data_IF_249137298432
#
_entry.id   IF_249137298432
#
_cell.length_a   1.000
_cell.length_b   1.000
_cell.length_c   1.000
_cell.angle_alpha   90.00
_cell.angle_beta   90.00
_cell.angle_gamma   90.00
#
_symmetry.space_group_name_H-M   'P 1'
#
loop_
_entity.id
_entity.type
_entity.pdbx_description
1 polymer ?
#
# COMPACT_ATOMS: atom_id res chain seq x y z
N UNK A 1 -16.02 24.75 53.57
CA UNK A 1 -16.25 22.91 52.90
C UNK A 1 -16.71 23.57 52.02
N UNK A 2 -16.40 22.18 51.04
CA UNK A 2 -16.69 22.32 49.28
C UNK A 2 -17.75 21.91 48.89
N UNK A 3 -18.04 22.24 47.13
CA UNK A 3 -18.18 21.32 46.29
C UNK A 3 -16.95 21.74 45.21
N UNK A 4 -15.90 20.73 45.19
CA UNK A 4 -16.02 19.62 43.80
C UNK A 4 -16.08 19.95 42.71
N UNK A 5 -15.02 19.95 41.98
CA UNK A 5 -14.55 20.10 40.79
C UNK A 5 -16.08 19.14 39.68
N UNK A 6 -16.56 19.56 39.21
CA UNK A 6 -17.41 19.05 38.09
C UNK A 6 -16.55 19.20 36.72
N UNK A 7 -15.64 18.11 36.60
CA UNK A 7 -15.22 17.84 35.60
C UNK A 7 -16.52 16.94 34.52
N UNK A 8 -16.60 18.55 33.74
CA UNK A 8 -17.10 18.07 32.33
C UNK A 8 -16.38 17.79 31.34
N UNK A 9 -14.88 17.27 31.23
CA UNK A 9 -14.23 16.60 30.09
C UNK A 9 -15.07 16.02 29.08
N UNK A 10 -15.92 16.36 28.58
CA UNK A 10 -16.70 15.72 27.23
C UNK A 10 -15.90 15.13 26.63
N UNK A 11 -15.71 13.73 27.12
CA UNK A 11 -14.72 12.92 26.33
C UNK A 11 -15.32 12.63 24.99
N UNK A 12 -15.07 13.29 24.08
CA UNK A 12 -14.36 12.56 22.82
C UNK A 12 -15.23 11.12 22.67
N UNK A 13 -16.56 11.17 22.43
CA UNK A 13 -17.51 10.52 21.53
C UNK A 13 -17.61 10.19 20.08
N UNK A 14 -16.15 10.93 19.34
CA UNK A 14 -15.98 10.48 18.36
C UNK A 14 -15.43 9.19 18.69
N UNK A 15 -15.93 8.31 18.55
CA UNK A 15 -15.64 7.00 17.80
C UNK A 15 -14.78 6.91 16.46
N UNK A 16 -13.43 7.59 16.81
CA UNK A 16 -12.99 7.36 15.29
C UNK A 16 -12.12 6.33 14.74
N UNK A 17 -12.36 6.01 14.22
CA UNK A 17 -12.18 4.59 13.37
C UNK A 17 -10.69 4.94 13.67
N UNK A 18 -9.74 4.45 14.05
CA UNK A 18 -8.37 4.03 14.23
C UNK A 18 -8.02 3.50 13.30
N UNK A 19 -7.44 4.85 12.09
CA UNK A 19 -6.41 4.37 10.99
C UNK A 19 -4.98 4.19 11.54
N UNK A 20 -4.62 3.09 12.02
CA UNK A 20 -3.28 2.75 12.15
C UNK A 20 -2.37 3.51 11.01
N UNK A 21 -1.35 3.91 10.95
CA UNK A 21 -0.57 4.59 9.80
C UNK A 21 0.86 4.38 10.26
N UNK A 22 1.10 3.74 9.73
CA UNK A 22 3.03 3.48 10.10
C UNK A 22 3.83 3.24 8.72
N UNK A 23 5.22 3.64 9.04
CA UNK A 23 5.98 3.81 7.88
C UNK A 23 5.91 5.07 7.20
N UNK A 24 6.86 5.45 6.09
CA UNK A 24 7.00 6.45 5.72
C UNK A 24 7.08 6.36 3.82
N UNK A 25 5.84 6.53 2.96
CA UNK A 25 5.36 6.36 1.57
C UNK A 25 6.45 7.00 1.00
N UNK A 26 6.51 6.97 -0.36
CA UNK A 26 6.94 8.31 -1.05
C UNK A 26 6.25 8.99 -1.78
N UNK A 27 7.15 10.66 -1.51
CA UNK A 27 5.76 12.00 -1.47
C UNK A 27 5.30 11.61 -2.92
N UNK A 28 5.65 10.91 -4.20
CA UNK A 28 4.92 10.99 -5.29
C UNK A 28 4.40 9.71 -5.87
N UNK A 29 4.29 9.18 -4.73
CA UNK A 29 3.96 7.18 -4.57
C UNK A 29 2.78 6.93 -4.77
N UNK A 30 2.09 5.46 -4.99
CA UNK A 30 0.70 5.20 -4.96
C UNK A 30 0.13 5.23 -3.76
N UNK A 31 1.05 5.11 -2.66
CA UNK A 31 0.36 5.03 -0.83
C UNK A 31 0.18 6.59 -0.76
N UNK A 32 0.81 7.29 -1.13
CA UNK A 32 0.51 8.91 -0.99
C UNK A 32 -0.20 9.49 -1.62
N UNK A 33 -0.65 8.69 -2.99
CA UNK A 33 -1.90 8.91 -4.31
C UNK A 33 -3.24 8.50 -3.33
N UNK A 34 -3.02 6.98 -2.92
CA UNK A 34 -4.61 6.67 -2.34
C UNK A 34 -4.68 7.41 -1.22
N UNK A 35 -3.59 7.69 -0.28
CA UNK A 35 -4.44 8.10 1.12
C UNK A 35 -4.44 9.72 0.70
N UNK A 36 -4.44 10.39 -0.21
CA UNK A 36 -4.94 12.03 -0.55
C UNK A 36 -6.24 12.03 -1.51
N UNK A 37 -6.73 10.77 -2.46
CA UNK A 37 -7.38 10.97 -3.15
C UNK A 37 -8.74 10.08 -2.78
N UNK A 38 -8.54 8.97 -1.63
CA UNK A 38 -8.55 8.02 -1.60
C UNK A 38 -9.23 7.38 -0.10
N UNK A 39 -9.31 8.79 1.14
CA UNK A 39 -8.64 8.35 2.38
C UNK A 39 -9.80 6.65 2.95
N UNK A 40 -11.00 7.42 2.33
CA UNK A 40 -11.66 6.43 2.98
C UNK A 40 -11.91 4.92 2.57
N UNK A 41 -11.08 4.64 1.56
CA UNK A 41 -10.62 3.30 1.42
C UNK A 41 -9.23 2.50 1.78
N UNK A 42 -8.51 3.40 2.19
CA UNK A 42 -6.81 3.25 2.39
C UNK A 42 -6.80 3.16 3.96
N UNK A 43 -7.32 2.08 4.58
CA UNK A 43 -7.32 1.51 5.86
C UNK A 43 -6.12 1.56 7.42
N UNK A 44 -5.28 0.98 6.95
CA UNK A 44 -4.51 0.29 7.33
C UNK A 44 -2.96 0.63 6.59
N UNK A 45 -1.72 0.99 7.18
CA UNK A 45 -0.80 1.14 6.98
C UNK A 45 0.63 0.62 7.61
N UNK A 46 1.17 -0.16 7.53
CA UNK A 46 2.21 -0.75 8.21
C UNK A 46 3.36 -0.73 7.48
N UNK A 47 4.40 -0.45 8.30
CA UNK A 47 5.71 -0.30 7.67
C UNK A 47 6.18 -2.17 8.01
N UNK A 48 7.16 -2.43 6.83
CA UNK A 48 7.28 -3.54 6.74
C UNK A 48 9.31 -3.91 6.15
N UNK A 49 9.89 -4.32 6.91
CA UNK A 49 11.30 -3.93 6.30
C UNK A 49 11.82 -3.10 5.53
N UNK A 50 11.44 -3.20 4.08
CA UNK A 50 11.65 -2.41 3.09
C UNK A 50 10.73 -1.84 2.07
N UNK A 51 9.11 -1.99 2.68
CA UNK A 51 7.97 -1.54 2.11
C UNK A 51 7.77 -0.72 3.32
N UNK A 52 6.42 -0.45 2.70
CA UNK A 52 5.14 0.15 3.38
C UNK A 52 4.25 -0.50 2.49
N UNK A 53 3.17 -1.65 3.20
CA UNK A 53 2.26 -2.00 2.90
C UNK A 53 0.44 -1.36 3.42
N UNK A 54 0.11 -1.05 2.25
CA UNK A 54 -0.97 -0.13 2.42
C UNK A 54 -2.27 -1.12 2.05
N UNK A 55 -3.60 -1.35 3.05
CA UNK A 55 -4.52 -2.12 2.78
C UNK A 55 -5.34 -1.02 2.26
N UNK A 56 -5.93 -1.65 1.29
CA UNK A 56 -7.39 -0.97 0.55
C UNK A 56 -8.00 -1.62 -0.35
N UNK A 57 -9.48 -0.93 0.16
CA UNK A 57 -10.57 -1.69 -0.85
C UNK A 57 -10.22 -1.81 -2.21
N UNK A 58 -11.01 -3.06 -2.68
CA UNK A 58 -10.66 -3.63 -4.52
C UNK A 58 -11.21 -2.76 -5.10
N UNK A 59 -12.09 -1.59 -4.88
CA UNK A 59 -13.13 -0.41 -5.56
C UNK A 59 -11.66 0.08 -6.00
N UNK A 60 -10.62 0.71 -5.72
CA UNK A 60 -9.29 1.39 -5.73
C UNK A 60 -8.87 0.97 -7.02
N UNK A 61 -8.71 -0.30 -7.91
CA UNK A 61 -8.24 -1.20 -8.67
C UNK A 61 -7.89 -1.14 -10.15
N UNK A 62 -9.10 -0.03 -10.32
CA UNK A 62 -8.60 0.83 -11.78
C UNK A 62 -8.25 1.87 -11.23
N UNK A 63 -8.25 2.76 -10.32
CA UNK A 63 -7.47 3.59 -9.91
C UNK A 63 -5.89 3.46 -9.71
N UNK A 64 -5.71 2.52 -9.05
CA UNK A 64 -4.70 1.90 -9.28
C UNK A 64 -3.74 1.30 -11.00
N UNK A 65 -4.38 0.95 -11.53
CA UNK A 65 -3.91 0.87 -13.17
C UNK A 65 -3.48 1.74 -14.00
N UNK A 66 -4.80 3.11 -13.71
CA UNK A 66 -4.58 4.41 -14.06
C UNK A 66 -3.28 5.16 -13.73
N UNK A 67 -2.69 4.98 -12.52
CA UNK A 67 -1.57 5.42 -11.85
C UNK A 67 -0.87 5.22 -12.23
N UNK A 68 -0.36 3.79 -12.28
CA UNK A 68 0.63 2.81 -13.35
C UNK A 68 0.94 3.57 -14.54
N UNK A 69 0.03 3.60 -15.26
CA UNK A 69 -0.29 3.90 -16.88
C UNK A 69 0.34 5.73 -16.79
N UNK A 70 0.41 6.15 -15.64
CA UNK A 70 0.28 7.67 -15.64
C UNK A 70 1.67 7.89 -15.77
N UNK A 71 2.42 6.85 -14.53
CA UNK A 71 3.72 6.64 -14.38
C UNK A 71 4.49 5.87 -15.87
N UNK A 72 4.29 6.03 -16.96
CA UNK A 72 4.68 4.95 -18.01
C UNK A 72 5.07 4.16 -17.84
N UNK A 73 4.44 2.96 -16.67
CA UNK A 73 5.26 1.43 -16.09
C UNK A 73 3.49 0.87 -16.90
N UNK A 74 4.01 -0.57 -16.99
CA UNK A 74 2.96 -1.60 -16.86
C UNK A 74 2.69 -2.27 -16.00
N UNK A 75 1.38 -2.31 -15.74
CA UNK A 75 0.52 -3.05 -14.95
C UNK A 75 0.30 -4.67 -15.13
N UNK A 76 1.07 -5.40 -14.47
CA UNK A 76 1.14 -6.54 -14.79
C UNK A 76 -0.10 -7.69 -13.72
N UNK A 77 -0.76 -8.36 -13.65
CA UNK A 77 -1.56 -9.09 -13.02
C UNK A 77 -1.25 -10.65 -13.49
N UNK A 78 -1.04 -11.98 -12.29
CA UNK A 78 -0.58 -12.93 -12.85
C UNK A 78 -1.75 -13.82 -12.01
N UNK A 79 -2.14 -13.13 -11.20
CA UNK A 79 -3.03 -13.57 -10.34
C UNK A 79 -4.44 -12.61 -9.53
N UNK A 80 -5.83 -13.02 -9.82
CA UNK A 80 -6.47 -12.31 -9.47
C UNK A 80 -6.43 -11.61 -7.73
N UNK A 81 -5.10 -12.19 -7.24
CA UNK A 81 -4.62 -11.38 -5.72
C UNK A 81 -3.00 -11.08 -5.85
N UNK A 82 -2.36 -11.19 -6.91
CA UNK A 82 -1.04 -10.75 -6.94
C UNK A 82 -0.46 -10.01 -8.34
N UNK A 83 -0.32 -9.42 -8.36
CA UNK A 83 -0.01 -8.03 -9.74
C UNK A 83 1.37 -6.96 -9.69
N UNK A 84 2.01 -5.80 -10.16
CA UNK A 84 2.68 -5.10 -9.68
C UNK A 84 2.16 -4.09 -10.77
N UNK A 85 2.75 -2.62 -10.42
CA UNK A 85 3.48 -1.62 -11.58
C UNK A 85 4.63 -2.07 -11.85
N UNK A 86 5.23 -2.30 -12.98
CA UNK A 86 6.77 -2.54 -13.19
C UNK A 86 7.09 -1.10 -14.16
N UNK A 87 8.32 -0.97 -14.35
CA UNK A 87 9.07 -0.05 -15.33
C UNK A 87 9.75 -0.78 -16.65
N UNK A 88 9.86 0.04 -17.54
CA UNK A 88 10.64 -0.54 -18.92
C UNK A 88 12.07 -0.93 -18.07
N UNK A 89 13.14 -0.15 -17.22
CA UNK A 89 13.72 -0.13 -16.37
C UNK A 89 13.83 -1.29 -15.47
N UNK A 90 13.09 -2.39 -15.46
CA UNK A 90 12.66 -3.69 -14.50
C UNK A 90 12.40 -3.25 -13.35
N UNK A 91 12.21 -1.91 -12.84
CA UNK A 91 12.23 -1.25 -11.06
C UNK A 91 10.45 -1.45 -11.23
N UNK A 92 10.15 -2.28 -10.05
CA UNK A 92 9.03 -2.29 -9.83
C UNK A 92 8.26 -1.03 -8.97
N UNK A 93 7.45 -0.35 -9.10
CA UNK A 93 6.88 0.95 -8.62
C UNK A 93 5.95 0.53 -7.17
N UNK A 94 5.30 -0.82 -7.35
CA UNK A 94 4.73 -1.02 -6.04
C UNK A 94 3.90 -2.22 -6.47
N UNK A 95 4.05 -3.45 -5.51
CA UNK A 95 3.57 -4.56 -5.46
C UNK A 95 2.16 -4.60 -5.17
N UNK A 96 1.13 -5.82 -5.74
CA UNK A 96 -0.46 -5.86 -5.21
C UNK A 96 -0.03 -7.40 -4.33
N UNK A 97 -0.74 -7.72 -3.40
CA UNK A 97 -0.97 -9.27 -2.95
C UNK A 97 -2.27 -9.08 -1.94
N UNK A 98 -2.89 -10.34 -1.81
CA UNK A 98 -3.82 -10.07 -0.98
C UNK A 98 -3.14 -10.13 0.53
N UNK A 99 -3.21 -9.11 1.40
CA UNK A 99 -3.58 -9.61 2.91
C UNK A 99 -4.17 -9.91 3.57
N UNK A 100 -3.53 -11.64 4.60
CA UNK A 100 -4.46 -11.82 5.38
C UNK A 100 -4.40 -10.96 6.85
N UNK A 101 -3.86 -10.07 7.02
CA UNK A 101 -4.10 -9.24 8.67
C UNK A 101 -5.37 -8.78 8.59
N UNK A 102 -6.01 -8.32 6.97
CA UNK A 102 -7.40 -7.90 7.28
C UNK A 102 -8.49 -8.49 6.89
N UNK A 103 -8.32 -9.75 6.19
CA UNK A 103 -9.12 -10.93 5.41
C UNK A 103 -10.84 -10.38 5.57
N UNK A 104 -11.10 -10.29 6.59
CA UNK A 104 -12.12 -10.05 6.90
C UNK A 104 -13.12 -8.39 6.48
N UNK A 105 -11.99 -7.86 5.84
CA UNK A 105 -12.43 -6.71 5.25
C UNK A 105 -12.18 -6.69 3.30
N UNK A 106 -12.24 -7.52 3.59
CA UNK A 106 -12.01 -7.79 1.98
C UNK A 106 -11.01 -6.71 1.18
N UNK A 107 -9.45 -6.52 2.08
CA UNK A 107 -8.86 -6.09 1.56
C UNK A 107 -7.43 -6.32 0.61
N UNK A 108 -6.93 -5.90 0.04
CA UNK A 108 -5.85 -5.78 -0.78
C UNK A 108 -4.68 -5.48 -0.20
N UNK A 109 -3.62 -5.74 -0.17
CA UNK A 109 -2.26 -4.89 -0.12
C UNK A 109 -1.28 -4.50 -0.86
N UNK A 110 -1.01 -2.80 -0.77
CA UNK A 110 -0.60 -2.28 -1.66
C UNK A 110 1.05 -1.93 -1.56
N UNK A 111 2.19 -2.67 -1.41
CA UNK A 111 3.19 -2.78 -1.28
C UNK A 111 4.18 -1.63 -1.97
N UNK A 112 4.60 -0.66 -1.43
CA UNK A 112 5.69 0.23 -1.88
C UNK A 112 6.94 0.55 -1.21
N UNK A 113 8.36 0.48 -1.92
CA UNK A 113 9.07 0.50 -0.92
C UNK A 113 9.19 1.85 0.03
N UNK A 114 9.93 1.89 1.25
CA UNK A 114 10.05 2.87 2.24
C UNK A 114 10.87 4.36 0.99
N UNK A 115 10.50 5.28 1.69
CA UNK A 115 10.94 6.69 1.32
C UNK A 115 13.16 6.54 1.27
N UNK A 116 13.10 6.08 2.03
CA UNK A 116 14.91 5.87 2.51
C UNK A 116 15.36 4.67 1.42
N UNK A 117 14.26 3.82 1.04
CA UNK A 117 15.27 2.70 0.16
C UNK A 117 15.53 2.59 -1.15
N UNK A 118 16.61 2.75 -2.00
CA UNK A 118 17.30 2.36 -3.29
C UNK A 118 16.30 1.58 -4.35
N UNK A 119 16.36 2.00 -5.52
CA UNK A 119 15.79 1.28 -6.54
C UNK A 119 16.54 0.19 -6.82
N UNK A 120 17.56 -0.11 -6.53
CA UNK A 120 18.26 -1.12 -6.76
C UNK A 120 18.28 -2.25 -5.83
N UNK A 121 17.91 -1.90 -4.21
CA UNK A 121 17.77 -2.36 -3.13
C UNK A 121 16.37 -3.15 -2.95
N UNK A 122 15.18 -2.18 -3.60
CA UNK A 122 13.56 -2.75 -3.73
C UNK A 122 13.81 -3.80 -4.46
N UNK A 123 14.78 -3.71 -6.04
CA UNK A 123 14.65 -4.27 -6.92
C UNK A 123 14.94 -5.78 -6.30
N UNK A 124 16.19 -6.11 -5.29
CA UNK A 124 16.55 -6.74 -5.24
C UNK A 124 15.93 -7.53 -4.28
N UNK A 125 15.39 -6.52 -3.20
CA UNK A 125 14.54 -7.48 -1.69
C UNK A 125 12.97 -7.77 -3.16
N UNK A 126 12.64 -7.02 -3.78
CA UNK A 126 11.10 -7.60 -4.53
C UNK A 126 11.36 -9.32 -5.25
N UNK A 127 12.68 -9.36 -5.59
CA UNK A 127 12.75 -10.62 -6.43
C UNK A 127 12.98 -11.80 -5.15
N UNK A 128 13.90 -11.47 -4.03
CA UNK A 128 13.73 -12.11 -2.94
C UNK A 128 12.26 -12.77 -2.16
N UNK A 129 11.47 -11.54 -1.94
CA UNK A 129 10.37 -11.91 -1.33
C UNK A 129 8.88 -11.89 -2.07
N UNK A 130 8.86 -11.99 -3.46
CA UNK A 130 8.04 -12.16 -4.36
C UNK A 130 8.62 -12.46 -5.90
N UNK A 131 9.24 -13.81 -5.37
CA UNK A 131 9.82 -14.87 -7.00
C UNK A 131 8.79 -14.64 -7.73
N UNK A 132 7.80 -15.34 -7.36
CA UNK A 132 6.74 -15.84 -8.51
C UNK A 132 6.60 -14.71 -9.31
N UNK A 133 6.62 -13.36 -9.31
CA UNK A 133 6.07 -12.00 -9.69
C UNK A 133 7.32 -12.33 -11.22
N UNK A 134 8.38 -12.15 -10.35
CA UNK A 134 9.82 -11.99 -11.29
C UNK A 134 9.41 -13.41 -12.16
N UNK A 135 9.15 -14.30 -11.88
CA UNK A 135 9.54 -15.64 -12.99
C UNK A 135 9.10 -15.60 -13.74
N UNK A 136 7.19 -14.95 -13.48
CA UNK A 136 6.00 -14.87 -14.54
C UNK A 136 6.50 -13.78 -15.64
N UNK A 137 7.23 -13.05 -14.68
CA UNK A 137 7.37 -11.31 -16.13
C UNK A 137 8.26 -12.29 -16.83
N UNK A 138 9.68 -12.60 -16.54
CA UNK A 138 10.29 -13.24 -17.30
C UNK A 138 10.16 -14.27 -18.19
N UNK A 139 9.17 -15.10 -18.39
CA UNK A 139 8.67 -15.69 -18.79
C UNK A 139 8.09 -15.29 -20.27
N UNK A 140 7.38 -14.03 -20.17
CA UNK A 140 6.63 -12.96 -21.08
C UNK A 140 7.37 -12.51 -21.72
N UNK A 141 8.88 -12.01 -21.42
CA UNK A 141 9.53 -11.13 -22.30
C UNK A 141 10.11 -11.87 -22.81
N UNK A 142 10.61 -13.09 -22.67
CA UNK A 142 11.03 -14.68 -24.01
C UNK A 142 10.00 -14.66 -25.19
#
# INVERSE_FOLDING_TARGET
MRPIITSIFVMFLLSGCVTFKQGEPLDNGVISFLESEYPQYSTHRFKFIKSVDLHVKPILFNRIKEYCKNKNANFEQYTIYSGWCITKDKIPLFIISRTDIDAKLGTMGIFEKQNFVSDNEWTTFSKEFYPYLWSEYNKRER
#
